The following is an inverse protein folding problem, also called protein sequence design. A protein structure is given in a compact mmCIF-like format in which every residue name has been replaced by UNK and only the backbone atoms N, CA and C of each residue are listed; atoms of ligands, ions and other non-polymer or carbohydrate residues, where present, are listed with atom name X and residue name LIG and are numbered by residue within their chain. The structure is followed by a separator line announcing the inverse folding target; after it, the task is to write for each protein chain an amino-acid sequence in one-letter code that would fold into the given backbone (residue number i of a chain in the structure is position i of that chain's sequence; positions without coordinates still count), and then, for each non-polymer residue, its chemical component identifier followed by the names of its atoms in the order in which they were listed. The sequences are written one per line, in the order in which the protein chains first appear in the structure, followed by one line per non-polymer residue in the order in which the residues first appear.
data_IF_833719515798
#
_entry.id   IF_833719515798
#
_cell.length_a   1.000
_cell.length_b   1.000
_cell.length_c   1.000
_cell.angle_alpha   90.00
_cell.angle_beta   90.00
_cell.angle_gamma   90.00
#
_symmetry.space_group_name_H-M   'P 1'
#
loop_
_entity.id
_entity.type
_entity.pdbx_description
1 polymer ?
#
# COMPACT_ATOMS: atom_id res chain seq x y z
N UNK A 1 12.69 17.72 -18.53
CA UNK A 1 12.99 16.56 -18.53
C UNK A 1 11.93 15.51 -17.65
N UNK A 2 11.45 15.97 -16.96
CA UNK A 2 10.10 15.46 -16.16
C UNK A 2 9.23 14.90 -16.80
N UNK A 3 8.81 15.89 -18.11
CA UNK A 3 7.89 15.27 -19.28
C UNK A 3 8.04 13.80 -19.75
N UNK A 4 9.13 13.76 -19.84
CA UNK A 4 9.82 12.48 -20.81
C UNK A 4 10.12 11.21 -19.68
N UNK A 5 10.44 11.62 -18.20
CA UNK A 5 9.96 10.87 -17.33
C UNK A 5 8.21 10.16 -17.16
N UNK A 6 7.67 11.22 -16.83
CA UNK A 6 6.22 10.79 -17.03
C UNK A 6 5.82 9.99 -17.71
N UNK A 7 6.03 10.66 -19.04
CA UNK A 7 5.68 9.72 -20.43
C UNK A 7 6.23 8.57 -20.48
N UNK A 8 7.75 7.92 -19.74
CA UNK A 8 7.99 6.61 -20.47
C UNK A 8 7.51 5.74 -18.89
N UNK A 9 7.16 6.26 -17.75
CA UNK A 9 6.80 5.48 -16.82
C UNK A 9 5.31 5.65 -17.55
N UNK A 10 4.67 6.18 -17.62
CA UNK A 10 2.59 5.98 -18.66
C UNK A 10 3.02 4.82 -19.42
N UNK A 11 4.23 4.84 -20.55
CA UNK A 11 4.34 3.54 -21.55
C UNK A 11 4.69 2.40 -21.08
N UNK A 12 5.61 2.13 -19.88
CA UNK A 12 5.81 1.69 -19.49
C UNK A 12 5.06 0.80 -18.42
N UNK A 13 4.09 1.80 -17.86
CA UNK A 13 2.85 0.66 -16.70
C UNK A 13 2.27 -0.11 -17.60
N UNK A 14 2.09 -1.50 -16.80
CA UNK A 14 1.47 -2.27 -16.95
C UNK A 14 0.01 -2.82 -16.97
N UNK A 15 -0.61 -1.88 -18.32
CA UNK A 15 -1.93 -1.63 -18.33
C UNK A 15 -2.72 -3.13 -18.21
N UNK A 16 -2.02 -4.15 -18.25
CA UNK A 16 -3.13 -5.19 -18.01
C UNK A 16 -2.99 -5.73 -16.38
N UNK A 17 -1.47 -5.33 -16.10
CA UNK A 17 -1.89 -5.51 -14.57
C UNK A 17 -3.15 -4.41 -13.75
N UNK A 18 -2.96 -3.45 -14.02
CA UNK A 18 -3.89 -1.74 -13.93
C UNK A 18 -5.47 -3.03 -13.96
N UNK A 19 -5.71 -3.08 -15.07
CA UNK A 19 -6.65 -4.08 -15.49
C UNK A 19 -7.45 -5.27 -14.61
N UNK A 20 -6.29 -6.14 -14.34
CA UNK A 20 -6.26 -7.09 -13.61
C UNK A 20 -6.74 -6.79 -11.91
N UNK A 21 -6.24 -5.72 -11.44
CA UNK A 21 -6.61 -4.97 -10.14
C UNK A 21 -8.08 -4.99 -9.79
N UNK A 22 -8.80 -5.09 -10.62
CA UNK A 22 -10.56 -4.76 -10.80
C UNK A 22 -10.70 -3.99 -9.90
N UNK A 23 -11.52 -4.69 -8.89
CA UNK A 23 -12.80 -3.99 -7.99
C UNK A 23 -11.94 -3.43 -6.82
N UNK A 24 -10.51 -4.14 -5.79
CA UNK A 24 -9.68 -3.93 -5.41
C UNK A 24 -9.36 -2.19 -5.62
N UNK A 25 -8.71 -1.93 -6.26
CA UNK A 25 -7.95 -1.42 -7.32
C UNK A 25 -9.10 -0.07 -7.22
N UNK A 26 -10.33 -0.07 -7.61
CA UNK A 26 -11.18 1.03 -7.86
C UNK A 26 -10.98 1.46 -6.13
N UNK A 27 -11.60 0.43 -4.93
CA UNK A 27 -11.93 0.78 -3.54
C UNK A 27 -10.78 1.20 -3.34
N UNK A 28 -9.39 1.14 -3.32
CA UNK A 28 -8.07 1.89 -3.23
C UNK A 28 -8.21 3.18 -3.81
N UNK A 29 -8.48 3.75 -4.79
CA UNK A 29 -8.07 4.53 -5.55
C UNK A 29 -8.90 5.64 -4.97
N UNK A 30 -10.64 5.32 -4.46
CA UNK A 30 -11.34 6.42 -4.06
C UNK A 30 -10.94 6.41 -2.83
N UNK A 31 -10.53 5.82 -1.78
CA UNK A 31 -10.22 5.99 -0.30
C UNK A 31 -8.84 6.70 -0.55
N UNK A 32 -7.98 6.27 -1.31
CA UNK A 32 -6.81 7.05 -1.52
C UNK A 32 -7.07 8.45 -1.96
N UNK A 33 -8.04 9.06 -2.83
CA UNK A 33 -8.64 10.47 -3.52
C UNK A 33 -9.21 10.71 -1.76
N UNK A 34 -10.29 10.74 -1.13
CA UNK A 34 -10.35 11.02 -0.20
C UNK A 34 -9.37 10.94 1.17
N UNK A 35 -8.64 10.64 1.30
CA UNK A 35 -7.76 10.80 1.90
C UNK A 35 -6.41 12.12 1.55
N UNK A 36 -6.60 12.00 0.22
CA UNK A 36 -5.86 13.46 -0.55
C UNK A 36 -6.88 14.30 -0.13
N UNK A 37 -7.91 14.77 -0.34
CA UNK A 37 -9.16 15.68 -0.17
C UNK A 37 -8.74 15.98 1.55
N UNK A 38 -8.91 15.13 2.64
CA UNK A 38 -8.89 15.39 3.61
C UNK A 38 -7.38 16.00 4.24
N UNK A 39 -6.25 15.28 3.47
CA UNK A 39 -4.90 15.89 3.44
C UNK A 39 -5.07 18.04 3.33
N UNK A 40 -5.25 17.49 2.19
CA UNK A 40 -5.38 19.09 1.47
C UNK A 40 -6.06 19.86 2.72
N UNK A 41 -7.36 19.66 3.07
CA UNK A 41 -8.39 20.67 4.12
C UNK A 41 -7.28 20.35 5.30
N UNK A 42 -6.51 19.93 6.18
CA UNK A 42 -5.85 19.85 7.01
C UNK A 42 -4.57 20.71 6.46
N UNK A 43 -3.99 20.34 5.59
CA UNK A 43 -2.83 21.03 4.86
C UNK A 43 -2.74 23.02 5.19
N UNK A 44 -4.48 23.17 4.28
CA UNK A 44 -4.74 24.44 3.97
C UNK A 44 -5.38 24.95 5.57
N UNK A 45 -5.44 24.25 6.09
CA UNK A 45 -6.45 25.08 7.63
C UNK A 45 -4.68 25.27 8.56
N UNK A 46 -4.14 24.20 8.45
CA UNK A 46 -2.71 24.76 9.07
C UNK A 46 -1.87 25.64 8.48
N UNK A 47 -2.11 26.16 6.88
CA UNK A 47 -1.07 26.91 6.98
C UNK A 47 -1.85 28.39 7.20
N UNK A 48 -3.17 28.29 7.28
CA UNK A 48 -4.28 29.71 7.86
C UNK A 48 -4.09 29.77 9.14
N UNK A 49 -3.35 28.64 9.73
CA UNK A 49 -3.16 28.65 11.76
C UNK A 49 -1.68 29.99 11.44
N UNK A 50 -0.73 29.15 10.52
CA UNK A 50 0.42 29.70 10.85
C UNK A 50 0.58 30.97 10.14
N UNK A 51 -0.57 31.69 9.39
CA UNK A 51 -0.62 33.11 8.64
C UNK A 51 0.16 33.12 7.54
N UNK A 52 0.69 31.45 7.00
CA UNK A 52 1.43 31.52 5.31
C UNK A 52 0.02 31.09 4.39
N UNK A 53 0.31 31.59 3.19
CA UNK A 53 -0.46 31.12 2.31
C UNK A 53 -0.87 29.81 1.91
N UNK A 54 -1.98 29.82 1.97
CA UNK A 54 -2.23 28.20 1.87
C UNK A 54 -1.65 26.99 0.78
N UNK A 55 -1.01 28.08 -0.35
CA UNK A 55 -0.57 27.22 -1.37
C UNK A 55 1.13 25.93 -0.24
N UNK A 56 1.37 26.89 0.64
CA UNK A 56 2.16 26.04 1.34
C UNK A 56 1.97 24.43 2.14
N UNK A 57 0.36 24.73 2.28
CA UNK A 57 0.18 23.72 3.14
C UNK A 57 -0.07 22.04 1.73
N UNK A 58 -0.88 22.54 0.66
CA UNK A 58 -1.00 22.40 -0.67
C UNK A 58 0.50 21.29 -0.81
N UNK A 59 1.44 22.14 -0.70
CA UNK A 59 2.62 21.99 -1.50
C UNK A 59 3.17 20.53 -0.14
N UNK A 60 3.33 21.05 1.28
CA UNK A 60 4.20 20.06 1.84
C UNK A 60 3.22 19.30 2.36
N UNK A 61 1.93 19.37 1.96
CA UNK A 61 0.87 17.84 2.03
C UNK A 61 0.67 17.16 0.79
N UNK A 62 -0.44 17.12 0.02
CA UNK A 62 -0.89 16.25 -0.93
C UNK A 62 0.49 16.05 -1.73
N UNK A 63 0.97 17.34 -2.86
CA UNK A 63 1.57 17.41 -3.84
C UNK A 63 2.73 16.98 -3.63
N UNK A 64 3.16 16.60 -2.00
CA UNK A 64 4.44 15.59 -1.89
C UNK A 64 4.23 14.72 -1.26
N UNK A 65 3.75 14.87 -0.01
CA UNK A 65 3.46 13.50 0.55
C UNK A 65 2.98 12.39 0.25
N UNK A 66 2.15 12.34 -1.06
CA UNK A 66 1.60 11.90 -1.63
C UNK A 66 1.92 11.82 -3.15
N UNK A 67 2.47 12.92 -3.51
CA UNK A 67 2.93 12.60 -4.92
C UNK A 67 4.66 12.20 -4.96
N UNK A 68 5.55 12.39 -3.64
CA UNK A 68 6.72 12.29 -3.67
C UNK A 68 7.60 13.18 -4.43
N UNK A 69 8.57 12.99 -4.07
CA UNK A 69 9.67 14.09 -4.61
C UNK A 69 9.60 14.47 -6.26
N UNK A 70 9.05 13.04 -6.93
CA UNK A 70 8.71 13.35 -8.82
C UNK A 70 7.51 14.92 -8.50
N UNK A 71 6.51 14.58 -8.47
CA UNK A 71 5.62 15.78 -8.32
C UNK A 71 5.70 17.19 -7.52
N UNK A 72 6.28 16.55 -6.58
CA UNK A 72 7.02 18.12 -5.67
C UNK A 72 7.97 18.57 -6.39
N UNK A 73 9.28 17.97 -7.54
CA UNK A 73 9.92 19.20 -7.68
C UNK A 73 9.04 19.30 -9.46
N UNK A 74 8.27 18.78 -9.81
CA UNK A 74 7.33 18.83 -11.19
C UNK A 74 6.60 20.13 -11.02
N UNK A 75 5.95 20.56 -10.11
CA UNK A 75 5.06 21.20 -9.52
C UNK A 75 5.65 22.72 -8.78
N UNK A 76 6.80 22.33 -8.47
CA UNK A 76 7.86 23.74 -7.40
C UNK A 76 7.38 25.01 -8.33
N UNK A 77 8.03 24.79 -9.47
CA UNK A 77 8.34 25.97 -10.27
C UNK A 77 7.20 26.93 -10.35
N UNK A 78 6.17 25.80 -10.50
CA UNK A 78 4.57 26.79 -10.56
C UNK A 78 4.42 27.32 -9.03
N UNK A 79 4.93 26.55 -8.03
CA UNK A 79 4.36 27.26 -6.93
C UNK A 79 5.39 28.57 -6.18
N UNK A 80 6.70 28.82 -6.80
CA UNK A 80 7.47 29.89 -7.22
C UNK A 80 7.06 30.84 -7.84
N UNK A 81 6.08 30.70 -9.36
CA UNK A 81 6.30 31.88 -10.17
C UNK A 81 4.56 32.22 -9.69
N UNK A 82 3.62 31.25 -9.50
CA UNK A 82 2.40 31.67 -9.53
C UNK A 82 1.70 32.11 -7.72
N UNK A 83 2.43 31.36 -6.87
CA UNK A 83 2.22 31.21 -5.79
C UNK A 83 3.39 32.24 -4.55
N UNK A 84 4.39 32.56 -5.16
CA UNK A 84 5.24 33.57 -4.69
C UNK A 84 6.70 32.59 -3.71
N UNK A 85 5.97 31.29 -4.02
CA UNK A 85 6.85 30.31 -2.93
C UNK A 85 8.62 30.12 -3.04
N UNK A 86 9.44 30.81 -2.64
CA UNK A 86 10.80 30.73 -3.00
C UNK A 86 11.57 29.34 -2.46
N UNK A 87 11.51 28.96 -1.94
CA UNK A 87 11.67 27.36 -1.46
C UNK A 87 11.06 26.56 -1.40
N UNK A 88 10.02 26.64 -2.30
CA UNK A 88 8.99 25.20 -2.95
C UNK A 88 9.68 24.04 -2.90
N UNK A 89 10.95 23.96 -3.37
CA UNK A 89 11.69 22.86 -4.18
C UNK A 89 12.08 22.30 -2.51
N UNK A 90 12.82 23.23 -2.14
CA UNK A 90 13.34 22.51 -0.41
C UNK A 90 12.46 21.50 0.60
N UNK A 91 11.20 22.52 0.19
CA UNK A 91 10.18 22.05 1.08
C UNK A 91 9.34 21.34 0.73
N UNK A 92 9.41 20.58 -0.31
CA UNK A 92 8.88 19.58 -1.23
C UNK A 92 9.73 18.60 -1.07
N UNK A 93 11.31 18.42 -1.10
CA UNK A 93 12.33 17.33 -0.67
C UNK A 93 11.70 17.04 0.86
N UNK A 94 11.91 18.30 1.24
CA UNK A 94 11.95 17.46 2.97
C UNK A 94 10.61 16.64 3.21
N UNK A 95 9.21 17.31 3.14
CA UNK A 95 8.06 17.08 3.48
C UNK A 95 8.28 15.58 2.59
N UNK A 96 9.02 15.18 1.86
CA UNK A 96 8.47 13.47 0.91
C UNK A 96 9.35 12.88 1.90
N UNK A 97 10.61 13.26 2.28
CA UNK A 97 11.70 12.01 2.94
C UNK A 97 11.03 12.08 4.39
N UNK A 98 10.53 12.73 5.06
CA UNK A 98 9.24 12.92 6.20
C UNK A 98 8.29 12.22 6.26
N UNK A 99 7.75 12.05 4.91
CA UNK A 99 6.09 11.34 4.55
C UNK A 99 6.59 9.66 4.55
N UNK A 100 7.74 9.62 3.65
CA UNK A 100 8.53 8.04 3.34
C UNK A 100 8.66 7.37 4.96
N UNK A 101 9.66 8.22 6.07
CA UNK A 101 10.08 7.68 7.19
C UNK A 101 8.70 7.63 8.33
N UNK A 102 7.69 8.46 8.12
CA UNK A 102 6.31 8.50 9.38
C UNK A 102 5.38 7.17 8.32
N UNK A 103 5.53 7.47 6.87
CA UNK A 103 4.92 6.12 6.41
C UNK A 103 5.25 4.94 6.85
N UNK A 104 6.72 4.90 6.83
CA UNK A 104 7.26 3.26 6.87
C UNK A 104 7.55 2.80 8.53
N UNK A 105 7.42 4.38 9.29
CA UNK A 105 7.28 3.82 10.92
C UNK A 105 5.37 3.70 11.32
N UNK A 106 4.81 3.86 10.36
CA UNK A 106 3.44 3.94 11.06
C UNK A 106 2.94 2.57 10.36
N UNK A 107 3.40 1.97 8.72
CA UNK A 107 3.10 1.57 8.14
C UNK A 107 2.94 -0.08 8.44
N UNK A 108 4.68 -0.35 8.61
CA UNK A 108 4.92 -1.80 9.46
C UNK A 108 3.86 -2.44 10.36
N UNK A 109 4.16 -1.47 11.66
CA UNK A 109 2.99 -1.97 12.98
C UNK A 109 1.41 -2.19 12.15
N UNK A 110 0.79 -1.40 11.15
CA UNK A 110 -0.53 -1.38 10.45
C UNK A 110 -0.42 -2.82 9.76
N UNK A 111 0.60 -3.10 8.82
CA UNK A 111 0.61 -4.26 8.20
C UNK A 111 0.59 -5.44 9.33
N UNK A 112 1.57 -5.21 9.62
CA UNK A 112 1.55 -6.48 10.72
C UNK A 112 0.19 -6.31 11.42
N UNK A 113 -0.71 -5.83 12.21
CA UNK A 113 -2.10 -6.26 12.75
C UNK A 113 -3.17 -6.40 11.89
N UNK A 114 -3.25 -6.02 10.77
CA UNK A 114 -3.68 -6.09 9.24
C UNK A 114 -4.09 -7.78 9.28
N UNK A 115 -2.27 -8.41 9.30
CA UNK A 115 -2.05 -9.65 8.91
C UNK A 115 -2.28 -10.56 9.89
N UNK A 116 -2.02 -10.14 10.91
CA UNK A 116 -2.39 -10.64 12.18
C UNK A 116 -3.81 -11.02 12.57
N UNK A 117 -4.90 -10.33 11.88
CA UNK A 117 -6.77 -10.53 11.58
C UNK A 117 -6.78 -11.33 10.71
N UNK A 118 -6.43 -11.08 9.83
CA UNK A 118 -6.46 -11.85 8.54
C UNK A 118 -6.14 -13.25 8.72
N UNK A 119 -5.34 -13.99 9.63
CA UNK A 119 -4.76 -15.44 9.81
C UNK A 119 -5.45 -15.69 10.88
N UNK A 120 -6.16 -14.90 11.63
CA UNK A 120 -7.07 -15.46 12.94
C UNK A 120 -8.34 -15.74 11.87
N UNK A 121 -9.04 -15.17 10.81
CA UNK A 121 -10.16 -15.36 10.93
C UNK A 121 -9.56 -16.55 10.02
N UNK A 122 -9.16 -17.00 9.20
CA UNK A 122 -8.26 -18.06 8.09
C UNK A 122 -8.43 -19.26 9.10
N UNK A 123 -7.75 -19.27 10.17
CA UNK A 123 -7.37 -20.18 10.98
C UNK A 123 -8.82 -20.59 11.62
N UNK A 124 -9.57 -19.78 12.82
CA UNK A 124 -10.63 -19.81 12.66
C UNK A 124 -11.86 -20.43 11.52
N UNK A 125 -11.93 -20.22 10.47
CA UNK A 125 -12.91 -20.63 9.55
C UNK A 125 -12.75 -21.96 9.57
N UNK A 126 -10.96 -22.05 9.39
CA UNK A 126 -10.52 -23.72 9.08
C UNK A 126 -11.07 -24.54 10.13
N UNK A 127 -10.83 -24.11 11.08
CA UNK A 127 -11.37 -24.59 12.55
C UNK A 127 -13.16 -25.13 12.93
N UNK A 128 -13.68 -24.46 12.60
CA UNK A 128 -15.04 -24.62 12.57
C UNK A 128 -15.01 -25.60 11.37
N UNK A 129 -14.58 -25.31 10.21
CA UNK A 129 -14.74 -26.62 9.01
C UNK A 129 -14.60 -27.90 9.81
N UNK A 130 -13.23 -27.87 10.78
CA UNK A 130 -12.91 -29.08 11.07
C UNK A 130 -13.94 -29.85 12.00
N UNK A 131 -14.17 -28.94 12.97
CA UNK A 131 -15.69 -29.35 14.11
C UNK A 131 -16.41 -29.42 13.83
N UNK A 132 -17.38 -28.95 12.48
CA UNK A 132 -18.69 -29.54 11.76
C UNK A 132 -18.17 -31.14 10.54
N UNK A 133 -16.85 -31.31 10.63
CA UNK A 133 -16.70 -32.97 9.95
C UNK A 133 -17.22 -33.45 10.94
N UNK A 134 -18.05 -34.70 11.19
CA UNK A 134 -18.37 -35.91 11.57
C UNK A 134 -17.20 -36.80 11.85
N UNK A 135 -16.43 -37.05 13.40
CA UNK A 135 -15.39 -37.52 13.27
C UNK A 135 -15.11 -38.86 12.23
N UNK A 136 -14.07 -38.87 11.63
CA UNK A 136 -14.05 -40.04 10.31
C UNK A 136 -14.54 -41.71 11.26
N UNK A 137 -15.42 -42.27 10.59
CA UNK A 137 -15.20 -43.52 11.40
C UNK A 137 -13.89 -44.28 10.87
N UNK A 138 -12.76 -43.96 11.73
CA UNK A 138 -11.93 -45.14 11.24
C UNK A 138 -11.84 -46.41 11.49
N UNK A 139 -12.18 -47.25 11.03
CA UNK A 139 -11.83 -48.75 11.71
C UNK A 139 -10.53 -49.11 11.44
N UNK A 140 -10.06 -49.48 12.03
CA UNK A 140 -9.12 -49.76 12.73
C UNK A 140 -8.08 -50.97 11.02
N UNK A 141 -6.97 -50.20 10.78
CA UNK A 141 -6.21 -50.76 9.44
C UNK A 141 -5.87 -52.12 9.99
N UNK A 142 -6.14 -53.24 9.55
CA UNK A 142 -6.23 -54.44 9.40
C UNK A 142 -4.63 -54.77 9.05
N UNK A 143 -3.72 -54.99 9.71
CA UNK A 143 -2.21 -54.90 9.45
C UNK A 143 -2.12 -56.54 8.75
N UNK A 144 -2.46 -57.12 9.15
CA UNK A 144 -2.41 -58.80 8.55
C UNK A 144 -2.85 -59.19 6.94
N UNK A 145 -3.29 -57.95 6.13
CA UNK A 145 -3.57 -57.98 4.91
C UNK A 145 -2.18 -57.71 4.14
N UNK A 146 -1.16 -56.30 4.81
CA UNK A 146 0.36 -56.27 4.09
C UNK A 146 1.04 -57.34 4.06
N UNK A 147 0.50 -57.82 2.51
CA UNK A 147 1.85 -58.56 2.24
C UNK A 147 2.92 -57.98 1.95
N UNK A 148 4.04 -57.67 2.99
CA UNK A 148 5.36 -56.92 2.45
C UNK A 148 6.48 -57.76 1.46
N UNK A 149 5.97 -56.94 0.36
CA UNK A 149 6.78 -57.27 -0.86
C UNK A 149 8.06 -57.26 -0.74
N UNK A 150 9.17 -58.12 -0.18
CA UNK A 150 10.22 -58.51 0.08
C UNK A 150 11.25 -57.65 -1.26
N UNK A 151 11.74 -56.76 -1.10
CA UNK A 151 13.09 -56.44 -2.12
C UNK A 151 14.19 -57.26 -1.98
N UNK A 152 13.92 -58.16 -3.44
CA UNK A 152 15.39 -58.75 -3.01
C UNK A 152 16.95 -57.97 -3.46
N UNK A 153 17.87 -58.23 -2.84
CA UNK A 153 19.26 -57.25 -2.57
C UNK A 153 19.82 -57.63 -4.09
N UNK A 154 20.20 -56.57 -4.77
CA UNK A 154 20.78 -56.59 -5.52
C UNK A 154 21.96 -56.82 -5.70
N UNK A 155 22.26 -58.27 -6.68
CA UNK A 155 24.03 -58.68 -6.32
C UNK A 155 24.17 -57.68 -7.89
#
# INVERSE_FOLDING_TARGET
MMLVFFSSIGLSANFARLIKGGKPLIIFLFIAATLIFFQNVIGIVGAQILGIDPAYGLLAGSVTLTGGHGTGVAWAETFIKKFNLPAATEIAMACATFGLVFGGIIGGPVARFLLNRQNKEKIRKMMMLMMSKKPLNIQPINVKSMHVRSLKPLQ
#
